data_IF_614695026509
#
_entry.id   IF_614695026509
#
_cell.length_a   1.000
_cell.length_b   1.000
_cell.length_c   1.000
_cell.angle_alpha   90.00
_cell.angle_beta   90.00
_cell.angle_gamma   90.00
#
_symmetry.space_group_name_H-M   'P 1'
#
loop_
_entity.id
_entity.type
_entity.pdbx_description
1 polymer ?
#
# COMPACT_ATOMS: atom_id res chain seq x y z
N UNK A 1 -31.08 -86.53 -61.83
CA UNK A 1 -30.74 -85.37 -61.82
C UNK A 1 -30.64 -84.55 -63.29
N UNK A 2 -31.60 -83.58 -63.36
CA UNK A 2 -32.15 -82.60 -62.54
C UNK A 2 -31.32 -81.63 -62.00
N UNK A 3 -31.03 -80.28 -62.04
CA UNK A 3 -32.42 -78.81 -62.70
C UNK A 3 -30.99 -78.17 -62.70
N UNK A 4 -31.20 -77.42 -64.05
CA UNK A 4 -31.81 -76.28 -64.36
C UNK A 4 -30.92 -74.91 -64.13
N UNK A 5 -30.72 -74.14 -65.06
CA UNK A 5 -31.22 -72.78 -65.43
C UNK A 5 -31.63 -71.18 -64.35
N UNK A 6 -30.56 -70.46 -64.82
CA UNK A 6 -30.70 -68.47 -64.85
C UNK A 6 -30.75 -67.77 -64.03
N UNK A 7 -30.85 -66.13 -63.78
CA UNK A 7 -30.09 -65.70 -64.44
C UNK A 7 -30.15 -64.39 -64.14
N UNK A 8 -29.27 -62.75 -64.97
CA UNK A 8 -29.54 -61.46 -65.04
C UNK A 8 -28.81 -60.92 -63.61
N UNK A 9 -27.95 -60.16 -63.92
CA UNK A 9 -28.13 -58.57 -63.61
C UNK A 9 -27.07 -57.61 -63.75
N UNK A 10 -26.83 -56.72 -64.79
CA UNK A 10 -26.48 -55.21 -65.22
C UNK A 10 -26.45 -54.44 -63.76
N UNK A 11 -25.36 -54.01 -63.18
CA UNK A 11 -25.61 -52.93 -62.59
C UNK A 11 -23.83 -52.00 -62.45
N UNK A 12 -23.36 -51.13 -63.49
CA UNK A 12 -23.23 -49.73 -63.40
C UNK A 12 -22.19 -49.73 -62.24
N UNK A 13 -21.15 -48.96 -63.22
CA UNK A 13 -19.71 -48.10 -62.53
C UNK A 13 -20.93 -46.57 -61.68
N UNK A 14 -20.10 -46.79 -60.04
CA UNK A 14 -20.05 -45.57 -59.39
C UNK A 14 -19.07 -45.59 -58.81
N UNK A 15 -17.52 -45.23 -59.12
CA UNK A 15 -17.01 -44.25 -57.95
C UNK A 15 -17.73 -43.41 -56.90
N UNK A 16 -17.86 -44.04 -55.84
CA UNK A 16 -17.95 -42.94 -54.52
C UNK A 16 -16.72 -42.90 -54.24
N UNK A 17 -16.30 -41.83 -54.25
CA UNK A 17 -15.11 -41.29 -54.04
C UNK A 17 -15.75 -41.34 -52.40
N UNK A 18 -15.55 -41.30 -51.73
CA UNK A 18 -15.79 -41.35 -50.16
C UNK A 18 -14.65 -40.13 -49.55
N UNK A 19 -15.20 -39.07 -50.29
CA UNK A 19 -14.64 -37.88 -49.49
C UNK A 19 -15.62 -37.08 -48.43
N UNK A 20 -15.38 -37.78 -46.96
CA UNK A 20 -15.28 -37.67 -46.17
C UNK A 20 -15.70 -36.13 -45.86
N UNK A 21 -16.17 -34.95 -46.23
CA UNK A 21 -16.36 -33.81 -45.75
C UNK A 21 -17.44 -34.22 -44.70
N UNK A 22 -16.20 -34.24 -43.10
CA UNK A 22 -17.12 -33.54 -42.18
C UNK A 22 -17.32 -32.31 -42.05
N UNK A 23 -18.69 -32.44 -42.67
CA UNK A 23 -18.81 -30.45 -42.17
C UNK A 23 -18.91 -30.41 -40.46
N UNK A 24 -17.59 -30.20 -39.54
CA UNK A 24 -17.53 -29.39 -38.98
C UNK A 24 -18.31 -28.10 -39.21
N UNK A 25 -19.29 -27.80 -38.24
CA UNK A 25 -19.82 -26.69 -38.26
C UNK A 25 -18.93 -25.72 -37.46
N UNK A 26 -17.88 -24.67 -38.05
CA UNK A 26 -17.35 -23.90 -37.22
C UNK A 26 -18.45 -22.75 -36.75
N UNK A 27 -18.92 -23.02 -35.28
CA UNK A 27 -19.67 -21.89 -35.01
C UNK A 27 -18.38 -20.74 -35.34
N UNK A 28 -18.89 -19.99 -36.05
CA UNK A 28 -18.86 -18.55 -35.91
C UNK A 28 -18.67 -18.16 -34.87
N UNK A 29 -17.71 -17.86 -34.10
CA UNK A 29 -18.09 -16.87 -32.48
C UNK A 29 -17.73 -15.63 -33.21
N UNK A 30 -18.31 -14.55 -33.99
CA UNK A 30 -17.69 -13.27 -33.76
C UNK A 30 -16.58 -13.02 -32.79
N UNK A 31 -15.80 -13.17 -32.85
CA UNK A 31 -13.95 -12.56 -31.90
C UNK A 31 -14.53 -11.20 -32.40
N UNK A 32 -15.19 -10.04 -31.86
CA UNK A 32 -14.55 -9.25 -31.58
C UNK A 32 -13.28 -8.44 -30.89
N UNK A 33 -12.32 -7.75 -31.75
CA UNK A 33 -11.28 -7.42 -31.12
C UNK A 33 -11.43 -7.39 -29.03
N UNK A 34 -12.41 -6.73 -28.64
CA UNK A 34 -12.23 -6.57 -27.36
C UNK A 34 -12.44 -8.10 -26.83
N UNK A 35 -12.88 -9.37 -27.16
CA UNK A 35 -13.48 -10.51 -26.80
C UNK A 35 -12.02 -11.62 -26.17
N UNK A 36 -10.89 -11.03 -26.57
CA UNK A 36 -9.67 -12.06 -26.67
C UNK A 36 -8.92 -11.63 -25.52
N UNK A 37 -8.65 -12.33 -24.85
CA UNK A 37 -7.50 -12.70 -23.99
C UNK A 37 -6.03 -13.11 -24.43
N UNK A 38 -5.15 -12.16 -23.97
CA UNK A 38 -4.09 -13.12 -24.31
C UNK A 38 -2.97 -12.60 -23.28
N UNK A 39 -1.65 -13.37 -22.87
CA UNK A 39 -0.71 -13.02 -21.89
C UNK A 39 -0.16 -11.73 -21.93
N UNK A 40 -0.42 -11.18 -20.57
CA UNK A 40 -0.29 -10.59 -20.16
C UNK A 40 -1.09 -9.20 -20.45
N UNK A 41 -2.42 -9.32 -21.46
CA UNK A 41 -3.16 -8.61 -21.31
C UNK A 41 -3.78 -8.19 -19.60
N UNK A 42 -4.27 -6.43 -20.17
CA UNK A 42 -4.81 -6.02 -18.71
C UNK A 42 -6.20 -7.70 -18.13
N UNK A 43 -6.78 -7.62 -18.85
CA UNK A 43 -7.94 -8.50 -18.52
C UNK A 43 -7.40 -10.15 -17.81
N UNK A 44 -6.00 -10.60 -18.45
CA UNK A 44 -5.42 -11.86 -18.32
C UNK A 44 -4.55 -11.74 -16.86
N UNK A 45 -4.29 -10.20 -16.53
CA UNK A 45 -3.33 -10.09 -14.95
C UNK A 45 -4.58 -9.77 -14.04
N UNK A 46 -5.77 -9.08 -14.35
CA UNK A 46 -6.72 -9.33 -13.45
C UNK A 46 -7.53 -10.38 -13.03
N UNK A 47 -7.25 -11.10 -13.95
CA UNK A 47 -8.08 -12.61 -13.61
C UNK A 47 -6.57 -13.54 -12.89
N UNK A 48 -5.51 -13.54 -13.03
CA UNK A 48 -4.34 -13.69 -12.48
C UNK A 48 -4.51 -12.79 -10.82
N UNK A 49 -4.52 -11.95 -10.70
CA UNK A 49 -4.93 -11.40 -9.19
C UNK A 49 -6.23 -11.75 -8.49
N UNK A 50 -7.14 -11.56 -9.26
CA UNK A 50 -8.20 -11.89 -8.58
C UNK A 50 -8.22 -13.60 -8.18
N UNK A 51 -7.43 -14.50 -8.59
CA UNK A 51 -7.17 -15.85 -8.50
C UNK A 51 -6.24 -16.63 -7.87
N UNK A 52 -5.25 -15.21 -7.26
CA UNK A 52 -4.08 -16.08 -6.42
C UNK A 52 -4.81 -16.27 -5.19
N UNK A 53 -3.99 -17.02 -4.03
CA UNK A 53 -4.10 -17.17 -2.80
C UNK A 53 -3.73 -15.98 -2.28
N UNK A 54 -4.80 -15.46 -1.21
CA UNK A 54 -4.72 -14.07 -1.04
C UNK A 54 -3.82 -14.35 0.66
N UNK A 55 -4.15 -14.98 0.85
CA UNK A 55 -3.20 -15.45 2.17
C UNK A 55 -3.61 -15.26 3.24
N UNK A 56 -4.10 -13.62 3.07
CA UNK A 56 -5.19 -12.63 4.17
C UNK A 56 -6.28 -13.68 5.17
N UNK A 57 -6.29 -14.87 4.98
CA UNK A 57 -7.41 -15.62 5.72
C UNK A 57 -7.12 -15.79 7.08
N UNK A 58 -6.18 -16.35 7.45
CA UNK A 58 -5.60 -16.83 8.92
C UNK A 58 -4.59 -15.77 9.02
N UNK A 59 -4.18 -14.77 8.99
CA UNK A 59 -3.41 -13.55 9.07
C UNK A 59 -3.72 -13.41 10.82
N UNK A 60 -4.68 -13.65 11.13
CA UNK A 60 -4.94 -13.52 12.66
C UNK A 60 -4.31 -14.45 13.65
N UNK A 61 -3.85 -15.54 13.05
CA UNK A 61 -3.66 -16.92 13.64
C UNK A 61 -1.48 -16.67 13.26
N UNK A 62 -1.36 -16.64 12.09
CA UNK A 62 -0.07 -16.79 11.27
C UNK A 62 0.83 -15.37 11.08
N UNK A 63 -0.12 -13.97 11.16
CA UNK A 63 0.50 -12.81 10.83
C UNK A 63 1.30 -12.96 9.27
N UNK A 64 1.00 -13.78 8.61
CA UNK A 64 1.83 -14.00 7.36
C UNK A 64 0.81 -13.78 6.32
N UNK A 65 0.57 -12.16 5.82
CA UNK A 65 -0.09 -11.78 4.43
C UNK A 65 -0.44 -12.67 3.32
N UNK A 66 0.87 -13.06 2.78
CA UNK A 66 1.55 -13.63 1.31
C UNK A 66 1.53 -15.28 1.57
N UNK A 67 0.74 -15.82 2.43
CA UNK A 67 0.65 -17.17 2.53
C UNK A 67 -0.51 -17.34 3.65
N UNK A 68 -1.15 -18.31 3.17
CA UNK A 68 -2.39 -19.14 3.86
C UNK A 68 -1.51 -20.50 4.40
N UNK A 69 -2.36 -20.72 5.87
CA UNK A 69 -2.07 -21.89 6.12
C UNK A 69 -3.24 -22.98 5.57
N UNK A 70 -2.68 -24.29 5.25
CA UNK A 70 -3.44 -25.24 4.72
C UNK A 70 -4.23 -26.04 5.24
N UNK A 71 -5.83 -26.39 5.05
CA UNK A 71 -6.51 -27.18 6.50
C UNK A 71 -5.98 -28.88 5.73
N UNK A 72 -6.44 -29.61 6.86
CA UNK A 72 -6.62 -29.08 7.92
C UNK A 72 -5.21 -29.01 8.76
N UNK A 73 -5.27 -27.66 10.08
CA UNK A 73 -4.18 -27.88 11.00
C UNK A 73 -4.88 -27.84 12.47
N UNK A 74 -3.82 -27.18 13.24
CA UNK A 74 -4.57 -27.19 14.71
C UNK A 74 -3.67 -26.41 15.54
N UNK A 75 -4.36 -25.50 16.38
CA UNK A 75 -4.20 -24.60 17.14
C UNK A 75 -4.73 -24.82 18.46
N UNK A 76 -4.41 -23.93 19.42
CA UNK A 76 -4.26 -24.29 20.96
C UNK A 76 -4.33 -23.16 21.02
N UNK A 77 -5.94 -22.69 22.16
CA UNK A 77 -6.70 -21.94 22.34
C UNK A 77 -7.34 -21.73 23.72
N UNK A 78 -6.58 -20.75 25.18
CA UNK A 78 -7.09 -21.48 26.27
C UNK A 78 -6.73 -22.69 27.09
N UNK A 79 -5.26 -23.37 26.68
CA UNK A 79 -5.02 -24.66 26.41
C UNK A 79 -5.76 -25.54 25.88
N UNK A 80 -6.94 -25.30 24.73
CA UNK A 80 -7.66 -26.39 24.83
C UNK A 80 -6.76 -26.29 23.22
N UNK A 81 -6.60 -27.54 22.88
CA UNK A 81 -6.53 -28.20 21.38
C UNK A 81 -7.84 -28.22 20.53
N UNK A 82 -8.02 -27.22 19.13
CA UNK A 82 -8.55 -27.15 18.22
C UNK A 82 -8.23 -27.63 16.98
N UNK A 83 -9.30 -27.87 16.17
CA UNK A 83 -9.22 -28.65 14.49
C UNK A 83 -9.30 -27.79 14.04
N UNK A 84 -8.86 -26.72 12.71
CA UNK A 84 -9.05 -26.20 11.87
C UNK A 84 -9.25 -27.22 10.33
N UNK A 85 -10.78 -27.12 9.89
CA UNK A 85 -10.92 -28.09 8.86
C UNK A 85 -11.14 -27.22 7.88
N UNK A 86 -11.70 -26.19 8.29
CA UNK A 86 -12.29 -25.28 6.63
C UNK A 86 -12.48 -23.96 7.15
N UNK A 87 -13.22 -22.86 6.18
CA UNK A 87 -13.35 -21.23 6.39
C UNK A 87 -13.85 -21.08 7.38
N UNK A 88 -15.06 -22.52 7.79
CA UNK A 88 -16.08 -22.17 8.84
C UNK A 88 -15.78 -22.53 10.21
N UNK A 89 -14.51 -23.21 10.38
CA UNK A 89 -13.56 -23.43 11.73
C UNK A 89 -13.66 -21.71 12.26
N UNK A 90 -12.49 -21.25 11.26
CA UNK A 90 -12.21 -20.26 11.78
C UNK A 90 -12.96 -18.99 11.82
N UNK A 91 -13.90 -18.77 11.67
CA UNK A 91 -15.25 -17.66 11.56
C UNK A 91 -15.34 -17.74 13.29
N UNK A 92 -15.38 -19.42 13.52
CA UNK A 92 -15.64 -19.68 15.20
C UNK A 92 -14.54 -18.93 16.33
N UNK A 93 -13.09 -18.49 15.54
CA UNK A 93 -12.27 -18.31 16.50
C UNK A 93 -11.72 -17.06 16.08
N UNK A 94 -12.03 -16.39 14.95
CA UNK A 94 -11.49 -15.06 14.91
C UNK A 94 -12.03 -13.85 15.62
N UNK A 95 -12.91 -13.96 16.51
CA UNK A 95 -13.14 -12.60 17.79
C UNK A 95 -12.42 -13.06 18.97
N UNK A 96 -11.51 -13.97 19.08
CA UNK A 96 -11.06 -14.80 20.56
C UNK A 96 -9.94 -13.29 20.95
N UNK A 97 -10.28 -13.32 22.03
CA UNK A 97 -9.06 -12.09 22.89
C UNK A 97 -7.62 -13.11 23.52
N UNK A 98 -8.14 -14.38 23.58
CA UNK A 98 -6.84 -15.03 24.41
C UNK A 98 -5.85 -15.39 22.60
N UNK A 99 -4.68 -15.63 23.38
CA UNK A 99 -3.49 -15.97 22.30
C UNK A 99 -3.61 -17.52 21.66
N UNK A 100 -3.52 -17.37 20.45
CA UNK A 100 -3.55 -18.46 19.41
C UNK A 100 -2.01 -18.89 19.52
N UNK A 101 -1.96 -20.60 19.83
CA UNK A 101 -0.45 -21.19 19.81
C UNK A 101 -0.84 -21.88 18.19
N UNK A 102 -0.01 -22.11 17.32
CA UNK A 102 0.36 -22.64 16.26
C UNK A 102 0.47 -24.18 16.73
N UNK A 103 -0.09 -25.46 16.51
CA UNK A 103 0.34 -26.56 16.54
C UNK A 103 1.26 -26.86 15.32
N UNK A 104 2.64 -27.57 15.62
CA UNK A 104 3.52 -27.60 14.23
C UNK A 104 3.60 -29.23 13.90
N UNK A 105 4.00 -29.97 13.11
CA UNK A 105 4.18 -28.78 11.31
C UNK A 105 2.79 -28.50 11.17
N UNK A 106 2.86 -27.17 10.13
CA UNK A 106 1.95 -27.07 9.25
C UNK A 106 2.21 -26.85 7.85
N UNK A 107 1.47 -27.06 7.34
CA UNK A 107 1.66 -26.68 5.50
C UNK A 107 1.30 -25.09 5.39
N UNK A 108 2.12 -24.64 4.53
CA UNK A 108 1.31 -23.17 4.19
C UNK A 108 1.68 -23.13 3.10
N UNK A 109 0.76 -22.20 2.28
CA UNK A 109 -0.01 -22.32 0.83
C UNK A 109 0.59 -20.84 0.58
N UNK A 110 1.93 -20.86 -0.73
CA UNK A 110 1.88 -19.06 -0.83
C UNK A 110 0.23 -19.21 -1.67
N UNK A 111 0.83 -17.44 -2.41
CA UNK A 111 0.11 -16.61 -3.90
C UNK A 111 0.01 -17.40 -4.55
N UNK A 112 0.98 -17.85 -4.94
CA UNK A 112 1.29 -18.89 -6.24
C UNK A 112 0.52 -20.08 -6.34
N UNK A 113 0.02 -20.63 -5.10
CA UNK A 113 -0.37 -21.85 -4.50
C UNK A 113 0.34 -22.95 -4.63
N UNK A 114 2.00 -22.56 -4.37
CA UNK A 114 3.09 -23.56 -4.46
C UNK A 114 3.03 -23.65 -2.14
N UNK A 115 3.53 -24.84 -1.97
CA UNK A 115 3.46 -25.11 -0.70
C UNK A 115 4.56 -25.47 0.10
N UNK A 116 4.96 -25.26 1.14
CA UNK A 116 6.12 -25.13 2.12
C UNK A 116 5.38 -26.56 3.24
N UNK A 117 6.30 -26.70 3.99
CA UNK A 117 6.16 -27.48 5.16
C UNK A 117 7.08 -26.93 6.67
N UNK A 118 6.52 -26.47 7.19
CA UNK A 118 6.74 -25.19 8.56
C UNK A 118 6.62 -26.24 9.79
N UNK A 119 7.82 -26.52 10.17
CA UNK A 119 8.11 -27.87 11.49
C UNK A 119 8.10 -26.84 12.53
N UNK A 120 8.25 -25.47 12.52
CA UNK A 120 8.09 -24.46 14.16
C UNK A 120 7.85 -23.40 14.01
N UNK A 121 7.80 -22.44 14.78
CA UNK A 121 7.48 -21.12 15.01
C UNK A 121 8.96 -20.27 14.40
N UNK A 122 9.96 -20.78 14.22
CA UNK A 122 11.19 -20.56 13.85
C UNK A 122 11.11 -20.30 12.36
N UNK A 123 10.63 -21.47 11.90
CA UNK A 123 10.65 -21.75 10.30
C UNK A 123 9.53 -20.59 9.91
N UNK A 124 8.23 -20.25 10.43
CA UNK A 124 6.84 -19.33 10.46
C UNK A 124 7.61 -17.89 10.54
N UNK A 125 8.31 -17.71 11.22
CA UNK A 125 8.73 -16.20 11.57
C UNK A 125 10.05 -15.51 10.60
N UNK A 126 10.42 -16.67 9.97
CA UNK A 126 11.33 -16.62 8.74
C UNK A 126 10.69 -16.32 7.36
N UNK A 127 8.94 -16.77 7.64
CA UNK A 127 8.53 -16.56 6.01
C UNK A 127 7.81 -15.18 6.18
N UNK A 128 7.42 -14.91 7.59
CA UNK A 128 7.10 -13.39 7.91
C UNK A 128 7.73 -12.26 7.43
N UNK A 129 9.13 -12.21 7.42
CA UNK A 129 9.87 -11.88 7.20
C UNK A 129 10.23 -11.31 5.97
N UNK A 130 9.94 -12.28 5.34
CA UNK A 130 10.26 -12.58 4.12
C UNK A 130 8.86 -12.36 3.13
N UNK A 131 7.71 -11.61 3.66
CA UNK A 131 6.80 -11.68 3.43
C UNK A 131 6.54 -9.89 3.19
N UNK A 132 7.25 -9.60 2.44
CA UNK A 132 7.30 -8.17 1.55
C UNK A 132 5.58 -8.54 0.82
N UNK A 133 5.36 -7.39 1.52
CA UNK A 133 3.72 -7.01 0.94
C UNK A 133 3.64 -6.67 -0.89
N UNK A 134 3.46 -7.49 -1.43
CA UNK A 134 3.72 -7.71 -2.93
C UNK A 134 2.31 -7.99 -3.31
N UNK A 135 1.40 -7.84 -2.27
CA UNK A 135 0.12 -7.92 -2.41
C UNK A 135 -0.80 -7.25 -3.68
N UNK A 136 -0.68 -8.02 -5.01
CA UNK A 136 -1.57 -7.63 -5.79
C UNK A 136 -2.90 -8.54 -5.73
N UNK A 137 -3.25 -9.61 -4.92
CA UNK A 137 -4.11 -10.09 -4.67
C UNK A 137 -5.67 -9.18 -4.85
N UNK A 138 -6.60 -9.70 -5.57
CA UNK A 138 -7.57 -8.74 -5.74
C UNK A 138 -8.89 -9.61 -5.22
N UNK A 139 -9.21 -9.35 -3.59
CA UNK A 139 -9.81 -10.35 -2.57
C UNK A 139 -11.05 -9.60 -2.73
N UNK A 140 -12.15 -8.85 -3.29
CA UNK A 140 -12.98 -7.85 -3.14
C UNK A 140 -14.34 -8.54 -4.49
N UNK A 141 -13.66 -10.07 -5.47
CA UNK A 141 -14.84 -10.60 -5.86
C UNK A 141 -14.20 -11.93 -5.36
N UNK A 142 -14.60 -12.82 -5.93
CA UNK A 142 -14.77 -14.33 -6.23
C UNK A 142 -15.75 -15.02 -7.69
N UNK A 143 -14.91 -15.66 -8.42
CA UNK A 143 -14.90 -16.13 -9.24
C UNK A 143 -15.83 -17.17 -9.15
N UNK A 144 -17.38 -17.42 -9.39
CA UNK A 144 -17.91 -18.97 -9.47
C UNK A 144 -17.76 -19.83 -10.55
N UNK A 145 -16.94 -20.82 -9.95
CA UNK A 145 -16.17 -22.22 -11.13
C UNK A 145 -17.62 -23.09 -10.74
N UNK A 146 -17.91 -23.66 -12.29
CA UNK A 146 -16.84 -23.86 -13.14
C UNK A 146 -16.62 -22.84 -14.22
N UNK A 147 -15.70 -22.28 -14.82
CA UNK A 147 -15.65 -21.55 -15.69
C UNK A 147 -14.93 -21.88 -17.07
N UNK A 148 -15.36 -21.61 -18.51
CA UNK A 148 -14.58 -22.57 -19.58
C UNK A 148 -14.26 -21.53 -20.53
N UNK A 149 -13.09 -21.91 -21.19
CA UNK A 149 -12.30 -21.12 -22.05
C UNK A 149 -12.28 -21.57 -23.40
N UNK A 150 -12.08 -20.86 -24.72
CA UNK A 150 -11.84 -21.73 -25.84
C UNK A 150 -10.51 -20.96 -26.26
N UNK A 151 -9.81 -21.67 -26.76
CA UNK A 151 -8.22 -21.01 -26.98
C UNK A 151 -8.15 -21.68 -29.04
N UNK A 152 -8.02 -20.57 -29.11
CA UNK A 152 -7.18 -20.09 -30.49
C UNK A 152 -5.96 -20.34 -30.76
N UNK A 153 -5.59 -19.82 -31.87
CA UNK A 153 -3.81 -19.86 -32.66
C UNK A 153 -4.20 -18.22 -33.21
N UNK A 154 -3.31 -17.31 -33.99
CA UNK A 154 -3.29 -16.38 -34.56
C UNK A 154 -3.72 -15.87 -36.06
N UNK A 155 -4.51 -17.66 -36.45
CA UNK A 155 -5.39 -17.55 -37.67
C UNK A 155 -6.89 -17.85 -37.29
N UNK A 156 -7.35 -17.32 -35.69
CA UNK A 156 -8.96 -17.50 -35.54
C UNK A 156 -9.25 -19.07 -35.27
N UNK A 157 -8.49 -19.66 -35.52
CA UNK A 157 -8.82 -20.91 -35.53
C UNK A 157 -9.02 -21.99 -34.15
N UNK A 158 -10.05 -22.37 -33.57
CA UNK A 158 -9.94 -22.64 -32.01
C UNK A 158 -9.28 -24.04 -32.05
N UNK A 159 -8.13 -24.01 -31.28
CA UNK A 159 -7.32 -24.90 -31.10
C UNK A 159 -7.58 -25.68 -29.92
N UNK A 160 -8.74 -25.49 -29.24
CA UNK A 160 -8.91 -26.50 -27.58
C UNK A 160 -10.34 -25.63 -27.07
N UNK A 161 -10.75 -26.33 -25.89
CA UNK A 161 -11.27 -26.20 -24.97
C UNK A 161 -10.67 -26.26 -23.55
N UNK A 162 -10.68 -25.70 -22.32
CA UNK A 162 -10.67 -25.96 -20.95
C UNK A 162 -11.40 -25.54 -20.05
N UNK A 163 -11.83 -26.37 -19.36
CA UNK A 163 -12.37 -26.01 -18.08
C UNK A 163 -12.05 -26.36 -16.94
N UNK A 164 -11.98 -24.81 -16.36
CA UNK A 164 -11.08 -24.42 -14.89
C UNK A 164 -12.32 -24.07 -14.01
N UNK A 165 -11.56 -25.13 -12.80
CA UNK A 165 -12.92 -25.20 -11.56
C UNK A 165 -12.60 -24.80 -10.08
N UNK A 166 -11.46 -24.44 -9.93
CA UNK A 166 -10.90 -23.41 -9.17
C UNK A 166 -9.88 -22.31 -8.89
N UNK A 167 -9.51 -21.48 -8.43
CA UNK A 167 -8.64 -20.02 -8.51
C UNK A 167 -7.62 -20.83 -8.95
N UNK A 168 -6.98 -21.84 -8.25
CA UNK A 168 -5.91 -22.53 -8.44
C UNK A 168 -5.79 -22.82 -10.01
N UNK A 169 -6.52 -23.71 -10.33
CA UNK A 169 -6.31 -23.75 -11.79
C UNK A 169 -6.72 -22.40 -12.47
N UNK A 170 -7.12 -21.56 -12.52
CA UNK A 170 -7.20 -20.43 -13.34
C UNK A 170 -6.04 -19.84 -13.39
N UNK A 171 -5.35 -19.58 -12.20
CA UNK A 171 -4.02 -19.10 -12.31
C UNK A 171 -2.94 -19.14 -12.28
N UNK A 172 -2.45 -20.68 -12.16
CA UNK A 172 -1.85 -21.76 -13.48
C UNK A 172 -1.89 -21.46 -14.93
N UNK A 173 -2.97 -21.81 -15.33
CA UNK A 173 -3.51 -21.68 -16.31
C UNK A 173 -3.41 -20.30 -17.36
N UNK A 174 -3.21 -19.57 -16.02
CA UNK A 174 -3.04 -17.62 -17.27
C UNK A 174 -1.47 -17.15 -17.00
N UNK A 175 -0.63 -17.74 -15.68
CA UNK A 175 0.66 -17.60 -15.69
C UNK A 175 1.49 -18.72 -16.59
N UNK A 176 0.99 -19.75 -17.02
CA UNK A 176 1.65 -20.18 -17.98
C UNK A 176 1.36 -20.53 -19.11
N UNK A 177 0.66 -19.33 -19.65
CA UNK A 177 -0.27 -19.06 -21.23
C UNK A 177 0.93 -18.60 -21.99
N UNK A 178 0.88 -19.30 -23.22
CA UNK A 178 1.98 -19.30 -23.90
C UNK A 178 1.82 -18.25 -25.37
N UNK A 179 2.97 -17.32 -25.34
CA UNK A 179 2.75 -16.31 -26.64
C UNK A 179 1.95 -16.90 -27.96
N UNK A 180 1.51 -15.88 -28.31
CA UNK A 180 0.60 -16.26 -29.64
C UNK A 180 -1.03 -17.38 -29.56
N UNK A 181 -1.28 -17.57 -28.21
CA UNK A 181 -2.22 -18.05 -27.67
C UNK A 181 -3.15 -17.58 -27.67
N UNK A 182 -4.42 -17.35 -28.01
CA UNK A 182 -5.70 -16.31 -27.99
C UNK A 182 -7.03 -17.13 -27.12
N UNK A 183 -7.59 -16.73 -25.96
CA UNK A 183 -8.44 -17.12 -24.88
C UNK A 183 -9.69 -16.24 -25.27
N UNK A 184 -10.70 -16.83 -25.39
CA UNK A 184 -11.78 -16.55 -24.81
C UNK A 184 -12.72 -16.97 -24.00
N UNK A 185 -13.46 -16.43 -22.86
CA UNK A 185 -14.35 -16.92 -21.78
C UNK A 185 -15.73 -17.44 -22.53
N UNK A 186 -15.95 -18.45 -22.20
CA UNK A 186 -17.80 -19.04 -22.52
C UNK A 186 -18.26 -17.96 -21.57
N UNK A 187 -18.81 -17.07 -21.98
CA UNK A 187 -19.65 -16.24 -21.01
C UNK A 187 -21.19 -16.59 -21.21
N UNK A 188 -22.27 -16.76 -19.99
CA UNK A 188 -22.20 -15.67 -19.19
C UNK A 188 -21.18 -16.41 -18.28
N UNK A 189 -20.79 -15.78 -16.82
CA UNK A 189 -20.05 -15.95 -16.34
C UNK A 189 -20.87 -15.55 -14.50
N UNK A 190 -20.25 -15.83 -13.29
CA UNK A 190 -21.28 -15.13 -12.49
C UNK A 190 -19.94 -15.54 -11.46
N UNK A 191 -19.59 -13.50 -11.18
CA UNK A 191 -18.76 -13.43 -9.85
C UNK A 191 -19.58 -13.03 -8.70
N UNK A 192 -19.12 -13.01 -7.29
CA UNK A 192 -20.12 -12.77 -6.04
C UNK A 192 -19.00 -11.83 -5.21
N UNK A 193 -19.43 -10.60 -5.24
CA UNK A 193 -18.48 -8.70 -4.58
C UNK A 193 -18.63 -9.96 -3.18
N UNK A 194 -17.77 -8.60 -2.92
CA UNK A 194 -17.01 -8.69 -1.36
C UNK A 194 -18.74 -8.13 -0.11
N UNK A 195 -19.64 -7.57 -0.51
CA UNK A 195 -20.94 -7.90 0.15
C UNK A 195 -21.79 -8.77 -0.17
N UNK A 196 -21.17 -9.80 -0.22
CA UNK A 196 -21.97 -11.25 -1.06
C UNK A 196 -22.83 -11.43 -2.08
N UNK A 197 -23.50 -10.12 -2.43
CA UNK A 197 -24.29 -10.18 -3.67
C UNK A 197 -23.36 -10.64 -5.08
N UNK A 198 -24.47 -11.31 -5.54
CA UNK A 198 -24.13 -12.14 -7.78
C UNK A 198 -24.29 -11.11 -8.50
N UNK A 199 -23.10 -10.74 -9.29
CA UNK A 199 -23.49 -10.23 -10.69
C UNK A 199 -22.66 -11.72 -11.94
N UNK A 200 -23.94 -11.14 -12.73
CA UNK A 200 -23.76 -12.24 -13.56
C UNK A 200 -22.73 -11.11 -15.23
N UNK A 201 -22.03 -12.15 -15.76
CA UNK A 201 -20.99 -11.39 -16.33
C UNK A 201 -21.06 -11.65 -17.74
N UNK A 202 -20.83 -10.98 -19.03
CA UNK A 202 -21.50 -11.42 -20.18
C UNK A 202 -20.04 -10.93 -21.59
N UNK A 203 -19.62 -10.30 -20.58
CA UNK A 203 -18.27 -9.92 -21.89
C UNK A 203 -16.71 -9.53 -21.02
N UNK A 204 -15.82 -9.76 -21.52
CA UNK A 204 -14.45 -9.11 -21.49
C UNK A 204 -14.13 -7.22 -20.40
N UNK A 205 -15.30 -7.01 -20.98
CA UNK A 205 -15.48 -5.35 -20.64
C UNK A 205 -16.32 -5.21 -19.50
N UNK A 206 -17.03 -6.36 -19.22
CA UNK A 206 -17.65 -6.12 -18.28
C UNK A 206 -17.13 -6.59 -17.26
N UNK A 207 -16.39 -7.71 -17.11
CA UNK A 207 -15.43 -8.20 -16.09
C UNK A 207 -14.59 -7.09 -15.77
N UNK A 208 -13.88 -6.79 -17.08
CA UNK A 208 -12.87 -6.23 -16.53
C UNK A 208 -13.19 -4.67 -15.66
N UNK A 209 -14.30 -4.08 -16.22
CA UNK A 209 -14.81 -2.88 -15.57
C UNK A 209 -15.30 -3.40 -14.39
N UNK A 210 -15.87 -4.77 -13.79
CA UNK A 210 -16.26 -4.95 -12.72
C UNK A 210 -14.69 -5.23 -11.42
N UNK A 211 -13.58 -6.03 -12.18
CA UNK A 211 -12.48 -6.16 -11.39
C UNK A 211 -12.07 -4.83 -11.08
N UNK A 212 -11.79 -3.49 -11.98
CA UNK A 212 -11.60 -2.52 -11.38
C UNK A 212 -11.94 -1.77 -10.73
N UNK A 213 -13.50 -1.18 -11.03
CA UNK A 213 -14.55 -0.97 -9.48
C UNK A 213 -14.15 -1.58 -8.07
N UNK A 214 -13.78 -2.84 -8.44
CA UNK A 214 -14.08 -3.89 -6.95
C UNK A 214 -12.51 -2.94 -6.34
N UNK A 215 -11.42 -2.76 -7.39
CA UNK A 215 -10.24 -2.79 -7.20
C UNK A 215 -10.63 -1.10 -6.23
N UNK A 216 -11.12 -0.40 -7.21
CA UNK A 216 -11.42 1.39 -6.93
C UNK A 216 -12.23 1.47 -5.41
N UNK A 217 -12.97 0.12 -4.98
CA UNK A 217 -14.29 0.08 -3.85
C UNK A 217 -13.36 -0.19 -2.52
N UNK A 218 -12.27 -0.80 -3.05
CA UNK A 218 -11.28 -1.25 -1.45
C UNK A 218 -10.84 0.37 -0.94
N UNK A 219 -10.38 0.80 -2.26
CA UNK A 219 -9.89 2.31 -1.98
C UNK A 219 -10.79 3.37 -0.97
N UNK A 220 -12.12 3.10 -1.16
CA UNK A 220 -12.72 4.21 -0.19
C UNK A 220 -13.38 3.77 0.83
N UNK A 221 -13.28 2.85 1.76
CA UNK A 221 -13.79 2.26 2.66
C UNK A 221 -13.51 1.67 3.82
N UNK A 222 -11.85 1.24 3.40
CA UNK A 222 -10.62 1.44 4.64
C UNK A 222 -9.33 1.65 4.33
N UNK A 223 -8.29 2.10 4.71
CA UNK A 223 -7.26 2.80 4.48
C UNK A 223 -5.99 1.57 3.73
N UNK A 224 -6.09 1.11 2.64
CA UNK A 224 -4.82 1.00 1.94
C UNK A 224 -3.63 1.83 1.47
N UNK A 225 -2.79 1.95 1.48
CA UNK A 225 -1.71 3.23 1.33
C UNK A 225 -2.24 3.65 0.34
N UNK A 226 -2.25 4.79 0.19
CA UNK A 226 -2.64 5.67 -0.93
C UNK A 226 -1.36 5.48 -1.66
N UNK A 227 -1.49 5.71 -3.01
CA UNK A 227 0.01 5.74 -3.79
C UNK A 227 0.38 7.61 -3.92
N UNK A 228 1.25 7.91 -3.17
CA UNK A 228 2.01 9.06 -3.22
C UNK A 228 1.35 10.09 -4.50
N UNK A 229 1.49 9.48 -5.75
CA UNK A 229 1.23 9.67 -7.59
C UNK A 229 -0.54 9.98 -7.25
N UNK A 230 -1.19 9.58 -6.50
CA UNK A 230 -2.61 9.43 -6.86
C UNK A 230 -2.83 10.58 -6.01
N UNK A 231 -2.52 10.86 -5.28
CA UNK A 231 -2.68 12.34 -3.59
C UNK A 231 -2.26 13.19 -4.49
N UNK A 232 -0.98 13.24 -5.09
CA UNK A 232 -1.02 14.52 -5.75
C UNK A 232 -1.19 15.11 -6.89
N UNK A 233 -2.28 14.40 -7.79
CA UNK A 233 -2.58 14.78 -9.07
C UNK A 233 -4.46 15.01 -8.46
N UNK A 234 -4.70 15.15 -7.09
CA UNK A 234 -6.20 15.33 -6.98
C UNK A 234 -7.08 16.47 -6.72
N UNK A 235 -6.44 17.64 -5.97
CA UNK A 235 -6.69 18.77 -5.55
C UNK A 235 -5.20 19.87 -5.39
N UNK A 236 -5.31 21.29 -5.42
CA UNK A 236 -4.52 21.71 -4.95
C UNK A 236 -3.71 21.93 -3.58
N UNK A 237 -2.18 21.86 -3.86
CA UNK A 237 -1.41 21.96 -2.43
C UNK A 237 -0.45 23.35 -2.32
N UNK A 238 -0.32 23.30 -1.00
CA UNK A 238 0.38 24.67 -0.68
C UNK A 238 1.79 24.21 0.60
N UNK A 239 2.65 25.24 0.39
CA UNK A 239 3.82 24.60 1.52
C UNK A 239 3.20 25.23 2.61
N UNK A 240 3.17 24.65 3.70
CA UNK A 240 2.67 24.43 4.81
C UNK A 240 4.39 24.35 5.82
N UNK A 241 5.19 23.47 5.39
CA UNK A 241 6.49 24.10 6.23
C UNK A 241 7.41 23.74 5.16
N UNK A 242 8.44 25.01 5.21
CA UNK A 242 9.49 24.19 4.58
C UNK A 242 11.34 25.23 4.91
N UNK A 243 11.87 24.44 5.29
CA UNK A 243 13.10 24.42 6.25
C UNK A 243 14.37 23.63 5.59
N UNK A 244 15.60 25.07 5.17
CA UNK A 244 16.35 24.43 4.60
C UNK A 244 17.88 25.73 5.66
N UNK A 245 18.15 25.35 6.35
CA UNK A 245 19.33 25.84 7.29
C UNK A 245 18.72 26.90 8.31
N UNK A 246 17.48 27.34 7.98
CA UNK A 246 16.78 28.18 8.51
C UNK A 246 14.85 27.99 8.06
N UNK A 247 13.79 28.49 8.88
CA UNK A 247 12.41 28.47 8.65
C UNK A 247 12.44 29.53 7.38
N UNK A 248 12.18 28.89 6.24
CA UNK A 248 11.76 30.00 5.14
C UNK A 248 10.50 29.73 4.31
N UNK A 249 9.69 28.73 4.90
CA UNK A 249 8.04 28.57 4.80
C UNK A 249 7.17 29.92 4.31
N UNK A 250 7.85 31.15 4.83
CA UNK A 250 7.55 32.55 4.38
C UNK A 250 7.69 32.70 2.94
N UNK A 251 8.29 32.44 2.53
CA UNK A 251 8.82 32.26 0.90
C UNK A 251 7.66 31.92 0.35
N UNK A 252 7.14 30.77 0.41
CA UNK A 252 5.95 30.27 -0.24
C UNK A 252 4.62 30.56 -0.04
N UNK A 253 4.37 31.92 0.75
CA UNK A 253 3.46 32.60 0.94
C UNK A 253 2.05 32.69 -0.06
N UNK A 254 1.11 32.02 -0.28
CA UNK A 254 0.36 32.62 -1.21
C UNK A 254 0.48 31.66 -2.50
N UNK A 255 1.78 30.82 -2.89
CA UNK A 255 1.90 30.06 -3.70
C UNK A 255 0.96 28.55 -3.53
N UNK A 256 0.18 28.33 -4.83
CA UNK A 256 -0.34 27.72 -4.93
C UNK A 256 0.15 26.32 -6.50
N UNK A 257 0.25 24.91 -5.66
CA UNK A 257 0.80 24.22 -6.36
C UNK A 257 -0.01 23.05 -7.23
N UNK A 258 -0.27 22.44 -7.96
CA UNK A 258 -1.10 21.79 -8.72
C UNK A 258 -0.24 21.16 -9.86
N UNK A 259 -0.43 19.37 -9.16
CA UNK A 259 0.45 18.43 -9.86
C UNK A 259 -0.37 17.93 -11.13
N UNK A 260 -0.32 17.33 -12.79
CA UNK A 260 -1.04 16.76 -13.66
C UNK A 260 -0.31 15.37 -13.95
N UNK A 261 -1.33 14.34 -14.09
CA UNK A 261 -1.20 13.21 -14.30
C UNK A 261 -0.14 12.91 -15.85
N UNK A 262 0.42 13.87 -16.12
CA UNK A 262 0.96 14.26 -17.44
C UNK A 262 2.97 14.39 -17.26
N UNK A 263 3.46 14.30 -15.42
CA UNK A 263 4.28 14.48 -14.69
C UNK A 263 4.66 16.02 -14.93
N UNK A 264 3.87 16.71 -15.21
CA UNK A 264 3.91 18.59 -15.01
C UNK A 264 3.16 19.20 -14.01
N UNK A 265 3.66 19.92 -14.02
CA UNK A 265 3.56 20.54 -12.40
C UNK A 265 3.06 22.27 -12.44
N UNK A 266 2.49 22.93 -11.75
CA UNK A 266 2.06 24.36 -11.95
C UNK A 266 1.96 25.03 -10.27
N UNK A 267 2.85 26.38 -10.34
CA UNK A 267 2.98 26.99 -8.98
C UNK A 267 2.48 28.45 -9.78
N UNK A 268 1.64 28.66 -8.79
CA UNK A 268 0.58 29.79 -8.97
C UNK A 268 0.91 30.71 -7.92
N UNK A 269 1.39 32.06 -8.03
CA UNK A 269 0.90 33.14 -6.85
C UNK A 269 0.44 34.61 -8.17
N UNK A 270 -1.11 34.42 -7.28
CA UNK A 270 -1.96 35.20 -7.98
C UNK A 270 -2.45 35.16 -9.78
N UNK A 271 -1.72 36.04 -10.13
CA UNK A 271 -2.19 36.16 -11.31
C UNK A 271 -0.70 35.33 -12.62
N UNK A 272 0.27 35.11 -11.41
CA UNK A 272 1.53 34.48 -12.63
C UNK A 272 1.17 32.80 -12.46
N UNK A 273 2.16 32.28 -13.40
CA UNK A 273 2.12 30.56 -13.21
C UNK A 273 3.57 30.23 -13.60
N UNK A 274 4.36 29.28 -13.08
CA UNK A 274 5.46 28.98 -13.29
C UNK A 274 5.16 27.52 -13.41
N UNK A 275 6.06 26.52 -14.73
CA UNK A 275 5.38 25.52 -14.96
C UNK A 275 6.74 24.33 -14.34
N UNK A 276 6.68 23.89 -14.10
CA UNK A 276 7.46 22.74 -13.29
C UNK A 276 7.38 21.47 -13.86
N UNK A 277 7.84 20.38 -13.56
CA UNK A 277 7.63 19.00 -13.58
C UNK A 277 7.74 18.08 -12.04
N UNK A 278 7.07 17.29 -12.20
CA UNK A 278 7.01 16.32 -10.69
C UNK A 278 7.77 14.62 -11.67
N UNK A 279 7.84 13.84 -10.77
CA UNK A 279 7.21 12.43 -10.51
C UNK A 279 8.01 11.68 -9.28
N UNK A 280 7.58 10.46 -8.74
CA UNK A 280 7.74 9.66 -7.96
C UNK A 280 8.81 8.55 -8.23
N UNK A 281 9.61 8.24 -7.57
CA UNK A 281 10.53 7.02 -7.81
C UNK A 281 11.07 6.21 -6.51
N UNK A 282 11.03 4.93 -6.41
CA UNK A 282 11.32 4.18 -5.03
C UNK A 282 12.74 3.70 -5.35
N UNK A 283 13.85 4.14 -4.76
CA UNK A 283 14.94 3.67 -4.74
C UNK A 283 15.49 2.03 -4.39
N UNK A 284 16.27 1.50 -4.77
CA UNK A 284 16.28 -0.11 -4.69
C UNK A 284 16.65 -0.68 -3.57
N UNK A 285 16.60 0.53 -2.35
CA UNK A 285 16.18 -0.19 -0.65
C UNK A 285 15.05 0.27 0.06
N UNK A 286 13.58 0.29 -1.43
CA UNK A 286 12.14 0.58 -0.88
C UNK A 286 12.52 2.46 -0.31
N UNK A 287 13.36 2.94 -0.19
CA UNK A 287 12.88 4.40 -0.03
C UNK A 287 12.31 5.01 -1.33
N UNK A 288 10.86 5.26 -1.38
CA UNK A 288 10.24 6.58 -1.47
C UNK A 288 10.99 7.99 -1.74
N UNK A 289 10.46 8.65 -3.26
CA UNK A 289 11.25 9.77 -3.31
C UNK A 289 10.43 11.08 -4.14
N UNK A 290 10.19 11.67 -3.88
CA UNK A 290 9.71 12.89 -4.75
C UNK A 290 9.85 13.66 -5.49
N UNK A 291 10.37 13.54 -6.94
CA UNK A 291 11.52 14.46 -7.09
C UNK A 291 10.79 16.18 -8.01
N UNK A 292 10.99 17.46 -7.47
CA UNK A 292 10.31 18.65 -8.39
C UNK A 292 11.30 19.34 -8.77
N UNK A 293 11.02 20.43 -9.88
CA UNK A 293 11.49 21.17 -10.55
C UNK A 293 10.47 21.87 -11.16
N UNK A 294 10.82 23.38 -10.84
CA UNK A 294 10.01 24.51 -11.12
C UNK A 294 10.98 25.23 -11.77
N UNK A 295 12.24 25.07 -12.35
CA UNK A 295 13.35 25.88 -12.29
C UNK A 295 14.28 26.85 -11.37
N UNK A 296 15.12 27.48 -12.12
CA UNK A 296 16.01 28.42 -11.10
C UNK A 296 15.52 29.99 -10.47
N UNK A 297 14.50 30.17 -10.11
CA UNK A 297 14.76 31.21 -10.01
C UNK A 297 13.52 31.38 -8.57
N UNK A 298 14.25 31.92 -7.49
CA UNK A 298 13.97 32.01 -6.25
C UNK A 298 12.04 32.50 -5.81
N UNK A 299 11.44 31.75 -4.90
CA UNK A 299 12.18 30.82 -4.08
C UNK A 299 11.80 29.26 -4.57
N UNK A 300 11.27 28.62 -5.56
CA UNK A 300 11.20 27.98 -6.20
C UNK A 300 11.98 26.78 -7.22
N UNK A 301 13.45 27.54 -7.08
CA UNK A 301 14.35 26.83 -6.99
C UNK A 301 15.04 25.82 -5.91
N UNK A 302 14.78 26.34 -4.52
CA UNK A 302 14.92 25.55 -3.35
C UNK A 302 14.02 24.14 -3.19
N UNK A 303 13.03 23.99 -4.04
CA UNK A 303 12.22 23.50 -4.28
C UNK A 303 13.18 21.65 -5.10
N UNK A 304 13.98 22.10 -5.84
CA UNK A 304 14.44 21.38 -7.16
C UNK A 304 15.28 20.31 -6.59
N UNK A 305 14.36 19.11 -5.62
CA UNK A 305 14.95 18.19 -5.56
C UNK A 305 14.28 16.84 -5.39
N UNK A 306 15.51 15.47 -4.78
CA UNK A 306 15.20 14.55 -5.00
C UNK A 306 14.48 13.70 -3.50
N UNK A 307 13.55 14.80 -3.00
CA UNK A 307 13.19 15.03 -1.68
C UNK A 307 12.28 12.83 -1.26
N UNK A 308 13.01 12.88 -0.52
CA UNK A 308 12.53 11.25 0.58
C UNK A 308 11.21 11.53 1.20
N UNK A 309 10.48 10.68 0.86
CA UNK A 309 9.39 10.76 1.46
C UNK A 309 9.10 9.83 2.92
N UNK A 310 8.60 11.23 3.84
CA UNK A 310 8.38 10.27 5.41
C UNK A 310 6.92 10.10 5.74
N UNK A 311 6.24 10.65 5.06
CA UNK A 311 4.21 10.26 5.37
C UNK A 311 3.52 11.25 4.67
N UNK A 312 2.70 10.44 4.18
CA UNK A 312 2.16 11.24 3.07
C UNK A 312 0.07 11.01 3.60
N UNK A 313 -0.43 11.75 2.78
CA UNK A 313 -2.16 10.85 3.10
C UNK A 313 -2.86 12.26 2.44
N UNK A 314 -4.30 12.15 1.92
CA UNK A 314 -5.10 12.71 1.25
C UNK A 314 -4.77 14.47 1.61
N UNK A 315 -4.21 14.52 3.01
CA UNK A 315 -4.55 16.16 3.40
C UNK A 315 -3.05 16.56 3.69
N UNK A 316 -1.80 15.98 3.79
CA UNK A 316 -0.61 15.83 3.68
C UNK A 316 0.10 15.16 3.20
N UNK A 317 1.41 15.71 2.86
CA UNK A 317 2.97 15.23 2.65
C UNK A 317 3.72 15.47 2.95
N UNK A 318 4.60 14.35 3.74
CA UNK A 318 6.12 14.82 4.89
C UNK A 318 7.31 14.13 3.70
N UNK A 319 8.51 15.56 3.49
CA UNK A 319 9.23 15.46 2.88
C UNK A 319 10.59 15.75 3.63
N UNK A 320 12.09 14.84 2.99
CA UNK A 320 13.42 15.48 3.76
C UNK A 320 14.34 15.25 2.95
N UNK A 321 14.75 16.05 2.34
CA UNK A 321 16.34 15.74 1.73
C UNK A 321 17.63 15.75 2.39
N UNK A 322 18.83 15.28 2.23
CA UNK A 322 20.23 15.25 2.67
C UNK A 322 20.73 16.00 1.79
N UNK A 323 21.13 17.59 2.03
CA UNK A 323 22.21 18.20 0.81
C UNK A 323 22.99 17.26 0.15
N UNK A 324 23.54 17.28 -0.94
CA UNK A 324 25.07 16.84 -1.35
C UNK A 324 26.23 17.19 -0.92
N UNK A 325 25.81 18.70 -0.39
CA UNK A 325 26.78 19.50 -0.01
C UNK A 325 28.13 19.61 1.17
N UNK A 326 26.74 20.16 2.40
CA UNK A 326 27.15 20.15 3.73
C UNK A 326 26.52 19.02 4.72
N UNK A 327 25.59 18.35 4.28
CA UNK A 327 25.10 17.34 4.53
C UNK A 327 23.87 17.92 5.49
N UNK A 328 23.38 19.28 5.19
CA UNK A 328 22.13 19.89 5.89
C UNK A 328 20.88 18.90 5.62
N UNK A 329 20.18 18.80 6.20
CA UNK A 329 18.72 18.38 6.19
C UNK A 329 17.84 18.96 5.84
N UNK A 330 16.60 18.86 4.82
CA UNK A 330 15.49 19.80 4.67
C UNK A 330 14.94 19.36 4.60
N UNK A 331 14.00 19.88 5.44
CA UNK A 331 12.24 19.37 5.45
C UNK A 331 11.33 19.94 4.53
N UNK A 332 10.17 19.82 3.78
CA UNK A 332 9.11 20.29 2.84
C UNK A 332 7.96 19.25 3.25
N UNK A 333 7.01 19.86 3.85
CA UNK A 333 5.43 19.95 3.82
C UNK A 333 4.10 20.50 3.19
N UNK A 334 3.42 19.76 2.25
CA UNK A 334 2.44 19.99 1.45
C UNK A 334 1.20 20.11 2.54
N UNK A 335 0.52 20.90 2.64
CA UNK A 335 -1.05 20.37 3.00
C UNK A 335 -1.70 21.17 2.09
N UNK A 336 -3.21 21.04 2.24
CA UNK A 336 -4.60 20.94 1.51
C UNK A 336 -4.92 22.75 1.87
N UNK A 337 -4.46 23.35 2.79
CA UNK A 337 -5.08 24.45 3.33
C UNK A 337 -4.00 25.71 3.21
N UNK A 338 -4.37 26.63 2.66
CA UNK A 338 -3.25 27.80 2.27
C UNK A 338 -2.89 28.32 3.75
N UNK A 339 -1.49 28.33 3.65
CA UNK A 339 -0.98 28.64 4.93
C UNK A 339 -0.30 30.06 4.61
N UNK A 340 -0.69 30.89 5.70
CA UNK A 340 -0.38 32.62 5.58
C UNK A 340 1.33 32.48 6.20
N UNK A 341 2.27 31.67 5.74
CA UNK A 341 3.73 31.70 6.10
C UNK A 341 3.89 31.20 7.55
N UNK A 342 3.35 30.01 8.22
CA UNK A 342 3.40 29.23 9.34
C UNK A 342 2.76 28.24 9.69
N UNK A 343 2.49 27.16 9.35
CA UNK A 343 1.26 25.74 9.76
C UNK A 343 1.00 25.50 10.93
N UNK A 344 -0.16 25.50 10.79
CA UNK A 344 -0.58 24.66 12.48
C UNK A 344 -2.01 25.69 12.87
N UNK A 345 -2.67 25.22 13.66
CA UNK A 345 -4.39 25.42 14.69
C UNK A 345 -3.76 26.72 15.16
N UNK A 346 -4.23 28.23 15.63
CA UNK A 346 -3.97 29.09 16.36
C UNK A 346 -3.49 28.87 17.35
N UNK A 347 -3.51 27.46 17.88
CA UNK A 347 -3.07 27.17 19.34
C UNK A 347 -1.84 26.62 19.28
N UNK A 348 -1.17 25.51 17.90
CA UNK A 348 -0.18 25.39 17.43
C UNK A 348 1.01 26.31 17.35
N UNK A 349 0.36 27.60 16.89
CA UNK A 349 1.03 28.83 16.19
C UNK A 349 1.61 29.23 18.19
N UNK A 350 0.49 29.37 18.68
CA UNK A 350 1.01 29.69 20.07
C UNK A 350 2.00 29.29 21.02
N UNK A 351 1.98 28.01 20.70
CA UNK A 351 2.97 26.92 21.29
C UNK A 351 4.38 26.99 20.60
N UNK A 352 4.71 26.91 19.21
CA UNK A 352 5.63 27.41 18.63
C UNK A 352 6.35 28.93 18.71
N UNK A 353 5.15 29.53 19.01
CA UNK A 353 5.63 30.98 19.60
C UNK A 353 6.22 31.34 21.04
N UNK A 354 6.10 30.34 21.60
CA UNK A 354 5.84 29.63 23.31
C UNK A 354 8.03 29.20 23.17
N UNK A 355 7.85 28.57 22.36
CA UNK A 355 9.27 27.42 22.32
C UNK A 355 10.42 27.89 21.77
N UNK A 356 9.88 29.07 20.89
CA UNK A 356 11.55 29.39 19.83
C UNK A 356 11.56 30.88 20.90
N UNK A 357 10.71 31.31 21.98
CA UNK A 357 11.37 32.43 23.07
C UNK A 357 12.03 32.02 24.24
N UNK A 358 13.19 31.71 23.70
CA UNK A 358 14.48 31.36 24.91
C UNK A 358 14.71 30.18 24.83
N UNK A 359 15.56 29.79 26.11
CA UNK A 359 16.16 28.51 26.60
C UNK A 359 15.29 27.74 27.84
N UNK A 360 15.41 26.65 27.18
CA UNK A 360 14.81 25.92 27.99
C UNK A 360 15.71 24.15 28.70
N UNK A 361 15.75 23.93 29.58
CA UNK A 361 15.83 22.67 30.06
C UNK A 361 14.41 21.64 30.49
N UNK A 362 14.89 20.33 30.57
CA UNK A 362 13.84 19.84 31.05
C UNK A 362 14.06 19.49 32.54
N UNK A 363 12.83 20.19 32.88
CA UNK A 363 12.10 19.99 34.45
C UNK A 363 12.51 18.90 34.84
N UNK A 364 11.51 17.80 34.36
CA UNK A 364 10.99 17.16 34.41
C UNK A 364 11.34 15.66 33.60
N UNK A 365 11.59 14.63 33.61
CA UNK A 365 11.02 13.09 32.61
C UNK A 365 11.29 11.94 33.42
N UNK A 366 10.24 11.41 33.48
CA UNK A 366 9.62 10.01 34.03
C UNK A 366 9.28 9.24 33.14
N UNK A 367 9.87 8.11 32.65
CA UNK A 367 10.29 6.68 32.38
C UNK A 367 8.89 5.87 32.83
N UNK A 368 8.07 5.21 32.06
CA UNK A 368 6.96 4.51 32.25
C UNK A 368 6.32 4.85 33.45
N UNK A 369 6.82 5.94 33.29
CA UNK A 369 5.56 7.04 35.04
C UNK A 369 6.21 6.63 35.95
N UNK A 370 6.99 5.70 36.40
CA UNK A 370 7.77 5.73 37.46
C UNK A 370 9.33 5.89 37.86
N UNK A 371 10.22 5.89 36.82
CA UNK A 371 11.51 6.04 36.98
C UNK A 371 12.45 7.52 36.85
N UNK A 372 12.22 8.15 37.91
CA UNK A 372 12.74 9.63 37.13
C UNK A 372 13.73 9.56 36.72
N UNK A 373 14.55 10.06 35.54
CA UNK A 373 15.51 10.31 34.74
C UNK A 373 15.94 11.39 34.04
N UNK A 374 15.31 12.56 35.11
CA UNK A 374 15.65 13.82 34.68
C UNK A 374 16.80 14.53 34.63
N UNK A 375 17.32 13.26 35.45
CA UNK A 375 19.24 13.79 35.83
C UNK A 375 19.82 13.22 34.80
N UNK A 376 20.00 12.56 33.21
CA UNK A 376 20.59 12.49 32.55
C UNK A 376 20.52 14.14 32.00
N UNK A 377 19.53 14.58 31.82
CA UNK A 377 18.55 16.07 31.09
C UNK A 377 19.76 17.38 31.68
N UNK A 378 19.71 17.21 33.09
CA UNK A 378 20.50 18.54 33.90
C UNK A 378 21.90 19.04 33.20
N UNK A 379 22.52 18.63 32.43
CA UNK A 379 23.64 19.49 31.59
C UNK A 379 23.26 20.28 30.44
N UNK A 380 22.13 19.84 29.96
CA UNK A 380 21.43 20.34 28.66
C UNK A 380 20.77 21.81 28.59
N UNK A 381 20.86 22.75 27.76
CA UNK A 381 20.03 23.62 27.71
C UNK A 381 19.52 23.18 26.23
N UNK A 382 18.55 23.41 25.91
CA UNK A 382 17.19 23.09 24.76
C UNK A 382 17.20 24.57 24.06
N UNK A 383 17.52 24.76 22.96
CA UNK A 383 17.36 26.13 22.23
C UNK A 383 16.38 25.70 20.77
N UNK A 384 14.85 25.71 20.57
CA UNK A 384 13.98 25.51 19.70
C UNK A 384 14.01 26.95 18.85
N UNK A 385 14.59 26.73 17.99
CA UNK A 385 14.47 27.73 16.71
C UNK A 385 13.62 27.44 15.82
N UNK A 386 12.85 29.02 15.10
CA UNK A 386 11.94 29.12 14.07
C UNK A 386 11.87 28.02 12.84
N UNK A 387 13.31 27.51 12.62
CA UNK A 387 13.60 26.71 12.03
C UNK A 387 13.10 24.98 11.65
N UNK A 388 12.97 24.96 12.83
CA UNK A 388 12.33 23.29 13.49
C UNK A 388 13.57 22.64 13.68
N UNK A 389 14.31 23.00 14.23
CA UNK A 389 15.78 22.72 14.71
C UNK A 389 15.85 23.43 16.39
N UNK A 390 16.02 21.85 16.95
CA UNK A 390 16.50 22.17 18.21
C UNK A 390 17.90 21.80 19.06
N UNK A 391 18.25 23.07 19.36
CA UNK A 391 20.10 22.62 20.00
C UNK A 391 20.33 21.78 21.37
N UNK A 392 20.32 20.67 21.57
CA UNK A 392 20.80 20.83 22.89
C UNK A 392 21.98 20.65 23.10
N UNK A 393 22.57 21.80 23.97
CA UNK A 393 24.02 22.14 24.56
C UNK A 393 24.12 21.87 25.94
N UNK A 394 25.16 20.88 26.08
CA UNK A 394 25.91 20.67 27.29
C UNK A 394 27.58 20.79 26.88
N UNK A 395 28.34 20.90 28.30
CA UNK A 395 29.65 21.10 28.57
C UNK A 395 30.48 20.30 27.39
N UNK A 396 29.76 19.16 26.47
CA UNK A 396 30.48 18.41 26.08
C UNK A 396 30.50 18.91 24.39
N UNK A 397 29.44 19.94 24.04
CA UNK A 397 29.59 20.22 22.39
C UNK A 397 27.12 20.31 22.52
N UNK A 398 27.43 20.58 21.76
CA UNK A 398 25.94 20.59 20.75
C UNK A 398 25.47 19.23 19.82
N UNK A 399 24.19 19.14 20.35
CA UNK A 399 23.64 17.94 19.60
C UNK A 399 22.72 18.56 18.76
N UNK A 400 22.08 18.30 17.51
CA UNK A 400 20.99 19.19 17.03
C UNK A 400 19.51 17.62 16.98
N UNK A 401 18.49 18.03 17.15
CA UNK A 401 17.40 17.68 17.05
C UNK A 401 16.95 18.10 16.01
N UNK A 402 15.41 17.95 15.65
CA UNK A 402 14.16 18.12 15.06
C UNK A 402 13.22 18.29 16.23
N UNK A 403 12.59 19.43 15.92
CA UNK A 403 11.00 19.61 16.21
C UNK A 403 10.12 20.95 15.79
N UNK A 404 8.92 19.90 15.90
CA UNK A 404 7.62 20.49 15.05
C UNK A 404 6.47 20.53 16.09
N UNK A 405 5.39 21.56 16.02
CA UNK A 405 4.02 20.97 16.51
C UNK A 405 2.67 20.90 15.83
N UNK A 406 2.23 19.79 15.81
CA UNK A 406 1.34 19.60 15.33
C UNK A 406 -0.18 19.61 16.01
N UNK A 407 -1.34 19.17 14.95
CA UNK A 407 -2.68 18.95 16.27
C UNK A 407 -3.63 20.10 16.25
N UNK A 408 -4.86 19.91 16.72
CA UNK A 408 -5.30 20.79 16.93
C UNK A 408 -5.83 20.98 18.42
N UNK A 409 -7.17 21.61 18.76
CA UNK A 409 -7.66 21.92 20.20
C UNK A 409 -7.89 20.54 20.49
N UNK A 410 -7.08 19.77 21.97
CA UNK A 410 -7.27 18.41 22.41
C UNK A 410 -6.80 17.37 22.12
N UNK A 411 -5.89 17.38 21.17
CA UNK A 411 -5.14 16.47 20.25
C UNK A 411 -3.13 17.10 19.72
N UNK A 412 -3.45 18.31 20.65
CA UNK A 412 -2.06 18.95 20.05
C UNK A 412 -0.76 18.27 20.15
N UNK A 413 0.39 18.12 19.62
CA UNK A 413 1.47 17.15 20.05
C UNK A 413 2.76 18.40 19.70
N UNK A 414 3.60 17.75 19.86
CA UNK A 414 5.28 18.18 20.28
C UNK A 414 5.92 17.11 19.73
N UNK A 415 6.06 17.11 18.17
CA UNK A 415 7.50 15.81 17.78
C UNK A 415 8.58 16.22 17.93
N UNK A 416 9.60 15.56 18.38
CA UNK A 416 10.73 15.81 19.17
C UNK A 416 11.95 14.34 18.29
N UNK A 417 12.79 14.47 17.82
CA UNK A 417 13.86 13.85 17.39
C UNK A 417 15.31 14.09 17.28
N UNK A 418 16.12 13.29 18.09
CA UNK A 418 17.47 13.64 18.15
C UNK A 418 18.07 12.67 17.31
N UNK A 419 17.81 12.14 16.40
CA UNK A 419 18.56 11.13 15.68
C UNK A 419 19.01 9.68 16.40
N UNK A 420 18.25 9.52 17.78
CA UNK A 420 18.88 8.38 18.42
C UNK A 420 20.24 8.35 19.06
N UNK A 421 20.03 9.55 19.75
CA UNK A 421 21.73 10.03 20.07
C UNK A 421 21.39 10.14 21.56
N UNK A 422 21.66 9.16 22.45
CA UNK A 422 21.91 9.00 23.76
C UNK A 422 22.46 10.32 24.40
N UNK A 423 21.63 10.79 25.59
CA UNK A 423 20.74 10.49 26.11
C UNK A 423 19.20 11.11 25.42
N UNK A 424 20.06 11.73 24.49
CA UNK A 424 18.56 12.45 23.61
C UNK A 424 17.42 11.91 23.67
N UNK A 425 17.59 10.52 23.05
CA UNK A 425 16.82 9.09 22.38
C UNK A 425 15.54 9.35 23.41
N UNK A 426 15.92 9.02 24.88
CA UNK A 426 15.07 9.36 25.31
C UNK A 426 13.75 10.48 25.43
N UNK A 427 13.74 11.54 24.19
CA UNK A 427 12.89 12.56 24.36
C UNK A 427 12.37 11.98 22.85
N UNK A 428 13.09 11.51 22.13
CA UNK A 428 12.58 10.88 20.43
C UNK A 428 11.17 10.46 20.15
N UNK A 429 9.75 11.26 20.78
CA UNK A 429 9.09 10.72 20.60
C UNK A 429 7.99 12.32 20.03
N UNK A 430 6.43 11.99 19.85
CA UNK A 430 5.60 12.38 19.09
C UNK A 430 4.17 12.88 20.72
N UNK A 431 5.18 12.98 21.28
CA UNK A 431 4.44 13.92 22.43
C UNK A 431 3.11 14.58 22.47
N UNK A 432 1.72 13.89 22.93
CA UNK A 432 1.01 14.92 23.73
C UNK A 432 1.28 16.02 24.43
N UNK A 433 0.52 17.02 24.41
CA UNK A 433 0.65 18.14 24.80
C UNK A 433 -0.38 18.15 25.87
N UNK A 434 -0.12 17.82 27.10
CA UNK A 434 -0.99 17.93 28.56
C UNK A 434 -1.48 19.63 28.76
N UNK A 435 -0.76 20.40 28.88
CA UNK A 435 -0.46 22.10 28.78
C UNK A 435 0.61 22.80 28.91
N UNK A 436 0.30 23.90 28.34
CA UNK A 436 1.51 25.15 27.79
C UNK A 436 1.28 26.28 28.44
N UNK A 437 2.36 27.12 28.11
CA UNK A 437 2.16 28.43 29.58
C UNK A 437 3.64 29.15 28.66
N UNK A 438 3.91 30.59 28.81
CA UNK A 438 4.59 31.08 28.51
C UNK A 438 6.06 30.33 28.68
N UNK A 439 6.45 29.58 30.31
CA UNK A 439 8.07 29.34 30.79
C UNK A 439 7.31 27.97 31.02
N UNK A 440 6.55 27.34 30.55
CA UNK A 440 6.43 25.39 30.90
C UNK A 440 5.89 25.00 30.08
N UNK A 441 6.09 24.02 29.09
CA UNK A 441 5.42 23.16 28.72
C UNK A 441 5.82 21.55 29.27
N UNK A 442 4.02 21.14 28.96
CA UNK A 442 3.81 19.26 30.24
C UNK A 442 3.36 18.61 28.95
N UNK A 443 4.22 17.53 28.98
CA UNK A 443 4.20 16.60 27.68
C UNK A 443 3.80 15.16 28.34
N UNK A 444 3.18 14.38 27.56
CA UNK A 444 2.42 12.82 27.74
C UNK A 444 2.83 12.23 26.69
N UNK A 445 3.35 10.81 26.92
CA UNK A 445 3.49 9.82 25.47
C UNK A 445 1.37 9.90 25.13
N UNK A 446 1.56 9.41 23.87
CA UNK A 446 0.10 9.08 23.27
C UNK A 446 -0.01 7.57 23.38
N UNK A 447 0.53 6.64 24.24
CA UNK A 447 -0.17 5.47 24.41
C UNK A 447 -0.06 5.36 25.88
N UNK A 448 -1.45 4.40 26.19
CA UNK A 448 -2.09 4.00 27.63
C UNK A 448 -1.20 2.92 28.12
N UNK A 449 0.11 2.03 27.47
CA UNK A 449 0.92 1.56 28.36
C UNK A 449 1.84 2.17 29.15
N UNK A 450 2.44 2.80 28.14
CA UNK A 450 3.58 3.63 29.14
C UNK A 450 3.22 5.19 29.49
N UNK A 451 3.97 5.50 30.46
CA UNK A 451 3.63 5.95 31.50
C UNK A 451 3.75 7.83 31.53
N UNK A 452 4.84 7.87 30.37
CA UNK A 452 5.77 9.01 30.25
C UNK A 452 5.38 9.91 30.36
N UNK A 453 6.31 10.83 31.33
CA UNK A 453 6.10 12.66 31.56
C UNK A 453 7.12 13.08 31.09
N UNK A 454 7.15 14.44 30.38
CA UNK A 454 8.37 15.38 30.04
C UNK A 454 7.63 16.99 30.29
N UNK A 455 9.01 17.21 30.86
CA UNK A 455 8.32 19.03 31.18
C UNK A 455 9.49 19.76 30.99
N UNK A 456 9.36 20.54 29.86
CA UNK A 456 10.66 21.22 29.76
C UNK A 456 10.01 22.89 30.43
N UNK A 457 10.94 23.50 31.01
CA UNK A 457 10.73 24.75 31.67
C UNK A 457 12.08 26.01 31.31
N UNK A 458 11.81 27.47 30.86
CA UNK A 458 12.56 28.47 30.93
C UNK A 458 13.53 28.58 32.07
N UNK A 459 14.68 28.31 31.38
CA UNK A 459 15.71 29.52 31.99
C UNK A 459 15.64 30.20 33.27
#
# INVERSE_FOLDING_TARGET
>A
MKISTTPILVILVMSFVLFSCQKEASEFIDTTPGDTIIANSVLATLLQNASQNSGSIDDFIDSTPCSSIQFPYQVIINGQTITITDLSDLASIGNTTSPITIVFPITVVFEDFSTRLVNNQQELDALVILCQSLDNSINCIDIVYPITFFIFNANNEQTGTVVISSDAQLFVFLTTLEDGVFLAIDFPITIILSDGSSVVVTNNNQLQDLIQNCIDIIIDDSPLPIDLETILITDSWFVSFFFDDQDETSDFAGYEFIFHTDGTASAILGANTTTGTWFVNTTSGGQLKLNLNFGLNFPLDELDEDWKVIEFSNELIRLFDISGGDGSTDYLTFSRTPTTGGGGSPEAQQLRTILIDGNWFVAQYLDDGVDDETSDFNSFSFNFMESGIVAATNTNGTLNGTWFVTGTDGNLKLVLNFNNVNPLDDLDDDWMVIDFQNSQVRLREDNDSDADLLTFEKF
#
